data_IF_838398981016
#
_entry.id   IF_838398981016
#
_cell.length_a   1.000
_cell.length_b   1.000
_cell.length_c   1.000
_cell.angle_alpha   90.00
_cell.angle_beta   90.00
_cell.angle_gamma   90.00
#
_symmetry.space_group_name_H-M   'P 1'
#
loop_
_entity.id
_entity.type
_entity.pdbx_description
1 polymer ?
#
# COMPACT_ATOMS: atom_id res chain seq x y z
N UNK A 1 -0.23 -23.67 -3.06
CA UNK A 1 1.41 -23.32 -3.65
C UNK A 1 1.56 -21.73 -3.97
N UNK A 2 0.73 -20.95 -4.40
CA UNK A 2 0.48 -19.65 -4.77
C UNK A 2 -0.34 -19.17 -3.80
N UNK A 3 -1.43 -20.43 -3.20
CA UNK A 3 -1.74 -19.31 -2.05
C UNK A 3 -1.23 -19.12 -0.86
N UNK A 4 -0.10 -19.86 -0.78
CA UNK A 4 1.00 -19.58 0.45
C UNK A 4 1.92 -18.70 0.34
N UNK A 5 2.40 -18.49 -1.23
CA UNK A 5 3.29 -17.52 -1.16
C UNK A 5 2.69 -16.16 -1.48
N UNK A 6 1.60 -15.61 -1.55
CA UNK A 6 0.52 -14.39 -1.16
C UNK A 6 0.09 -14.47 0.08
N UNK A 7 0.06 -15.51 0.93
CA UNK A 7 -0.05 -15.00 2.82
C UNK A 7 1.18 -14.58 2.81
N UNK A 8 2.58 -15.14 2.73
CA UNK A 8 3.84 -15.49 2.99
C UNK A 8 3.88 -13.87 2.60
N UNK A 9 3.80 -13.33 1.62
CA UNK A 9 4.06 -11.71 1.18
C UNK A 9 2.72 -10.55 2.29
N UNK A 10 2.17 -10.83 2.25
CA UNK A 10 0.94 -10.37 3.08
C UNK A 10 1.56 -9.94 4.74
N UNK A 11 2.68 -10.64 5.06
CA UNK A 11 3.54 -10.15 6.15
C UNK A 11 3.87 -8.43 6.27
N UNK A 12 4.39 -8.30 5.17
CA UNK A 12 4.55 -6.91 4.64
C UNK A 12 3.65 -5.79 5.16
N UNK A 13 2.63 -6.08 4.59
CA UNK A 13 1.03 -5.44 4.78
C UNK A 13 0.93 -5.10 5.92
N UNK A 14 1.21 -6.35 7.40
CA UNK A 14 0.53 -6.47 8.45
C UNK A 14 1.86 -5.85 9.41
N UNK A 15 2.94 -6.24 8.74
CA UNK A 15 4.55 -5.60 9.35
C UNK A 15 4.14 -3.60 8.79
N UNK A 16 3.49 -3.34 7.60
CA UNK A 16 3.25 -1.69 7.65
C UNK A 16 2.30 -1.15 8.58
N UNK A 17 1.65 -1.73 8.83
CA UNK A 17 0.21 -1.88 10.11
C UNK A 17 0.98 -1.93 11.12
N UNK A 18 1.67 -2.62 11.84
CA UNK A 18 1.93 -2.75 13.16
C UNK A 18 2.98 -1.05 13.26
N UNK A 19 4.05 -0.95 12.26
CA UNK A 19 5.33 -0.19 12.10
C UNK A 19 4.05 1.25 12.74
N UNK A 20 3.09 1.59 11.69
CA UNK A 20 2.21 2.88 12.28
C UNK A 20 1.48 2.82 13.56
N UNK A 21 0.82 1.66 13.74
CA UNK A 21 0.19 1.55 15.47
C UNK A 21 1.70 1.54 16.69
N UNK A 22 2.99 0.95 16.24
CA UNK A 22 4.06 1.70 17.09
C UNK A 22 4.02 2.84 17.10
N UNK A 23 4.32 3.62 15.90
CA UNK A 23 4.76 4.86 15.85
C UNK A 23 3.63 5.75 16.54
N UNK A 24 2.11 5.24 16.55
CA UNK A 24 1.20 6.30 17.53
C UNK A 24 1.78 6.04 18.81
N UNK A 25 1.51 4.21 19.03
CA UNK A 25 1.77 4.29 20.91
C UNK A 25 3.26 4.91 21.05
N UNK A 26 4.39 5.16 20.74
CA UNK A 26 5.65 5.29 21.30
C UNK A 26 5.97 6.45 20.76
N UNK A 27 5.85 7.40 19.94
CA UNK A 27 6.36 8.63 19.52
C UNK A 27 5.30 9.79 18.96
N UNK A 28 3.94 9.66 18.39
CA UNK A 28 3.46 10.72 18.14
C UNK A 28 2.70 11.80 19.56
N UNK A 29 2.64 10.83 20.27
CA UNK A 29 2.52 11.80 21.46
C UNK A 29 0.80 12.20 21.82
N UNK A 30 0.72 14.05 21.61
CA UNK A 30 -0.47 14.15 21.44
C UNK A 30 -0.99 14.19 20.10
N UNK A 31 -1.72 12.86 19.93
CA UNK A 31 -2.53 13.05 18.00
C UNK A 31 -3.93 13.35 18.17
N UNK A 32 -4.52 13.36 17.07
CA UNK A 32 -6.40 13.42 16.32
C UNK A 32 -6.22 11.94 15.93
N UNK A 33 -7.53 11.69 15.23
CA UNK A 33 -8.10 10.35 14.71
C UNK A 33 -7.55 11.22 13.11
N UNK A 34 -7.58 12.33 13.09
CA UNK A 34 -7.44 12.89 11.53
C UNK A 34 -6.12 12.46 11.64
N UNK A 35 -5.00 12.76 12.20
CA UNK A 35 -3.02 12.79 12.24
C UNK A 35 -3.40 11.40 12.03
N UNK A 36 -4.13 10.43 12.41
CA UNK A 36 -3.77 8.93 12.30
C UNK A 36 -4.49 8.58 11.11
N UNK A 37 -5.06 9.22 10.44
CA UNK A 37 -5.96 8.80 9.13
C UNK A 37 -4.66 9.39 8.23
N UNK A 38 -4.26 10.19 8.45
CA UNK A 38 -3.74 10.98 7.23
C UNK A 38 -2.22 10.58 6.92
N UNK A 39 -1.93 9.88 8.24
CA UNK A 39 -0.48 9.25 8.39
C UNK A 39 -0.37 7.81 7.76
N UNK A 40 0.87 7.68 7.02
CA UNK A 40 0.97 6.06 6.56
C UNK A 40 2.21 5.98 5.90
N UNK A 41 3.07 4.88 7.18
CA UNK A 41 4.50 4.88 7.31
C UNK A 41 5.44 5.00 5.78
N UNK A 42 6.59 5.17 5.82
CA UNK A 42 6.83 5.49 4.71
C UNK A 42 6.20 5.24 3.15
N UNK A 43 5.23 6.18 3.22
CA UNK A 43 4.51 6.63 1.83
C UNK A 43 4.76 7.90 1.58
N UNK A 44 4.33 8.06 0.29
CA UNK A 44 4.12 9.81 -0.54
C UNK A 44 3.50 10.33 0.18
N UNK A 45 2.04 10.15 1.37
CA UNK A 45 1.05 11.02 1.92
C UNK A 45 2.02 12.03 2.93
N UNK A 46 3.44 11.46 3.35
CA UNK A 46 4.34 12.10 4.58
C UNK A 46 5.04 13.41 4.07
N UNK A 47 5.00 13.59 2.91
CA UNK A 47 5.92 14.26 1.67
C UNK A 47 5.12 15.57 2.13
N UNK A 48 3.77 15.52 2.32
CA UNK A 48 2.53 16.69 2.01
C UNK A 48 2.32 17.09 3.59
N UNK A 49 1.44 18.37 3.91
CA UNK A 49 0.87 18.56 4.77
C UNK A 49 -0.52 18.37 4.76
N UNK A 50 -1.82 18.45 5.70
CA UNK A 50 -3.43 17.77 5.44
C UNK A 50 -3.76 19.05 5.48
N UNK A 51 -3.38 19.96 5.32
CA UNK A 51 -4.12 21.22 4.71
C UNK A 51 -3.65 21.63 2.98
N UNK A 52 -2.39 20.31 2.50
CA UNK A 52 -2.27 20.54 0.89
C UNK A 52 -3.03 19.85 0.16
N UNK A 53 -3.90 18.56 0.60
CA UNK A 53 -3.82 17.45 -0.20
C UNK A 53 -5.24 17.51 0.03
N UNK A 54 -6.02 17.71 -1.05
CA UNK A 54 -7.85 17.18 -1.05
C UNK A 54 -7.49 15.68 -0.13
N UNK A 55 -9.28 15.46 0.36
CA UNK A 55 -9.67 14.06 0.73
C UNK A 55 -9.33 13.08 -0.04
N UNK A 56 -9.76 12.83 -1.52
CA UNK A 56 -9.66 12.08 -2.61
C UNK A 56 -8.42 11.52 -3.05
N UNK A 57 -7.53 12.52 -2.35
CA UNK A 57 -6.07 12.09 -2.81
C UNK A 57 -5.08 11.52 -1.35
N UNK A 58 -5.79 11.18 -0.45
CA UNK A 58 -5.18 10.80 0.76
C UNK A 58 -4.95 9.20 0.99
N UNK A 59 -6.05 8.59 0.10
CA UNK A 59 -5.32 7.07 0.03
C UNK A 59 -4.57 7.20 -1.41
N UNK A 60 -4.75 7.58 -2.32
CA UNK A 60 -3.83 7.27 -3.91
C UNK A 60 -2.68 7.53 -3.18
N UNK A 61 -2.01 8.85 -2.25
CA UNK A 61 -0.64 9.22 -1.40
C UNK A 61 -0.23 8.06 -0.90
N UNK A 62 -1.47 7.58 0.12
CA UNK A 62 -0.61 6.34 1.17
C UNK A 62 -0.30 5.03 0.68
N UNK A 63 -1.52 5.12 -0.33
CA UNK A 63 -1.19 3.47 -1.49
C UNK A 63 0.18 3.19 -1.84
N UNK A 64 0.57 4.47 -2.22
CA UNK A 64 1.84 4.67 -2.64
C UNK A 64 2.99 4.58 -1.83
N UNK A 65 3.63 3.54 -1.18
CA UNK A 65 4.36 3.83 -0.05
C UNK A 65 5.85 2.05 -0.28
N UNK A 66 6.52 2.46 0.23
CA UNK A 66 7.56 1.03 -0.06
C UNK A 66 6.92 0.00 0.74
N UNK A 67 6.53 -0.37 1.63
CA UNK A 67 5.92 -1.82 1.94
C UNK A 67 5.14 -2.11 0.50
N UNK A 68 4.11 -1.36 0.05
CA UNK A 68 3.48 -1.94 -1.11
C UNK A 68 4.68 -2.39 -2.11
N UNK A 69 5.65 -1.44 -2.80
CA UNK A 69 6.73 -2.04 -3.47
C UNK A 69 7.08 -3.46 -2.84
N UNK A 70 7.55 -3.40 -1.63
CA UNK A 70 8.36 -4.68 -1.12
C UNK A 70 7.11 -6.27 -1.46
N UNK A 71 5.70 -5.65 -1.33
CA UNK A 71 5.14 -6.47 -1.46
C UNK A 71 4.89 -7.36 -2.95
N UNK A 72 4.96 -6.09 -3.65
CA UNK A 72 4.65 -6.74 -5.05
C UNK A 72 6.13 -6.95 -5.56
N UNK A 73 7.65 -7.19 -5.38
CA UNK A 73 8.78 -7.81 -5.34
C UNK A 73 8.64 -9.34 -4.90
N UNK A 74 7.65 -9.20 -3.86
CA UNK A 74 7.40 -10.70 -3.22
C UNK A 74 6.78 -11.53 -3.53
N UNK A 75 6.09 -10.87 -4.20
CA UNK A 75 4.87 -11.89 -5.31
C UNK A 75 5.26 -11.93 -6.04
N UNK A 76 6.57 -11.44 -6.99
CA UNK A 76 7.31 -12.21 -8.09
C UNK A 76 8.52 -12.66 -7.86
N UNK A 77 9.05 -12.92 -6.69
CA UNK A 77 9.51 -13.88 -6.36
C UNK A 77 8.77 -15.08 -6.00
N UNK A 78 8.09 -15.24 -5.56
CA UNK A 78 7.02 -16.51 -5.03
C UNK A 78 6.20 -16.56 -6.20
N UNK A 79 5.85 -16.01 -7.32
CA UNK A 79 5.53 -16.83 -8.80
C UNK A 79 6.44 -17.16 -9.52
N UNK A 80 7.60 -16.45 -9.15
CA UNK A 80 9.17 -17.27 -9.97
C UNK A 80 9.05 -18.59 -9.54
N UNK A 81 8.63 -18.76 -8.10
CA UNK A 81 9.68 -20.26 -7.68
C UNK A 81 8.82 -21.28 -7.92
N UNK A 82 7.02 -20.90 -7.99
CA UNK A 82 6.48 -21.63 -7.97
C UNK A 82 5.94 -22.12 -9.55
N UNK A 83 6.24 -21.38 -10.43
CA UNK A 83 5.84 -21.59 -11.79
C UNK A 83 7.04 -21.64 -12.70
N UNK A 84 8.41 -21.61 -12.32
CA UNK A 84 9.64 -22.38 -12.64
C UNK A 84 10.00 -21.11 -14.05
N UNK A 85 9.30 -19.82 -13.96
CA UNK A 85 9.18 -18.66 -14.80
C UNK A 85 10.16 -18.00 -14.72
N UNK A 86 10.97 -17.43 -15.20
CA UNK A 86 12.23 -16.44 -15.01
C UNK A 86 11.64 -14.89 -14.44
N UNK A 87 12.68 -14.71 -13.11
CA UNK A 87 12.25 -13.53 -12.22
C UNK A 87 11.85 -12.50 -13.09
N UNK A 88 12.39 -12.16 -13.57
CA UNK A 88 11.83 -11.06 -14.25
C UNK A 88 10.70 -11.03 -15.48
N UNK A 89 10.55 -11.95 -16.29
CA UNK A 89 8.92 -12.54 -16.57
C UNK A 89 7.87 -12.30 -15.40
N UNK A 90 8.11 -13.09 -14.19
CA UNK A 90 7.70 -13.47 -13.29
C UNK A 90 7.23 -11.94 -12.77
N UNK A 91 8.17 -10.74 -12.34
CA UNK A 91 8.00 -9.65 -12.35
C UNK A 91 6.92 -8.56 -12.94
N UNK A 92 6.60 -8.81 -14.34
CA UNK A 92 6.20 -8.26 -15.19
C UNK A 92 4.51 -8.76 -15.10
N UNK A 93 4.89 -10.06 -15.19
CA UNK A 93 3.14 -10.46 -14.78
C UNK A 93 2.59 -9.81 -13.69
N UNK A 94 3.41 -9.85 -12.76
CA UNK A 94 2.79 -9.08 -11.20
C UNK A 94 2.26 -7.98 -11.47
N UNK A 95 3.50 -7.11 -12.08
CA UNK A 95 3.09 -5.78 -12.25
C UNK A 95 1.63 -5.36 -13.03
N UNK A 96 1.48 -6.27 -14.19
CA UNK A 96 0.26 -6.07 -15.25
C UNK A 96 -0.89 -6.52 -14.41
N UNK A 97 -0.76 -7.65 -13.89
CA UNK A 97 -2.11 -8.62 -13.20
C UNK A 97 -2.15 -7.35 -11.60
N UNK A 98 -1.30 -7.43 -10.77
CA UNK A 98 -1.37 -7.19 -9.08
C UNK A 98 -1.51 -5.58 -9.24
N UNK A 99 -0.52 -4.70 -9.96
CA UNK A 99 -0.45 -3.36 -10.51
C UNK A 99 -1.69 -3.16 -11.28
N UNK A 100 -2.42 -3.47 -12.22
CA UNK A 100 -3.27 -3.04 -12.35
C UNK A 100 -4.59 -2.75 -11.90
N UNK A 101 -4.62 -4.34 -11.18
CA UNK A 101 -6.17 -4.24 -9.86
C UNK A 101 -5.72 -3.36 -9.05
N UNK A 102 -4.71 -2.98 -8.77
CA UNK A 102 -4.25 -1.93 -7.61
C UNK A 102 -4.51 -0.74 -7.91
N UNK A 103 -4.42 -0.07 -8.90
CA UNK A 103 -4.79 1.25 -10.14
C UNK A 103 -6.02 1.45 -10.02
N UNK A 104 -6.73 0.53 -10.79
CA UNK A 104 -7.74 0.02 -10.44
C UNK A 104 -8.99 0.39 -9.18
N UNK A 105 -8.34 -0.21 -8.63
CA UNK A 105 -8.55 -0.22 -6.47
C UNK A 105 -8.51 1.51 -6.03
N UNK A 106 -7.36 2.05 -6.74
CA UNK A 106 -6.95 3.56 -6.23
C UNK A 106 -8.14 4.48 -6.42
N UNK A 107 -8.02 4.46 -8.24
CA UNK A 107 -9.03 4.95 -9.11
C UNK A 107 -10.93 4.87 -8.67
N UNK A 108 -11.31 3.56 -8.07
CA UNK A 108 -12.63 3.30 -7.16
C UNK A 108 -12.86 4.17 -6.30
N UNK A 109 -11.47 3.80 -4.74
CA UNK A 109 -12.05 4.72 -3.67
C UNK A 109 -11.59 5.93 -3.99
N UNK A 110 -10.95 6.19 -4.95
CA UNK A 110 -11.10 8.33 -4.86
C UNK A 110 -12.39 8.25 -5.92
N UNK A 111 -12.96 7.97 -6.82
CA UNK A 111 -14.35 8.13 -7.17
C UNK A 111 -15.14 7.98 -5.89
N UNK A 112 -15.53 7.00 -5.30
CA UNK A 112 -16.38 7.14 -4.00
C UNK A 112 -15.81 8.02 -2.53
N UNK A 113 -14.81 8.77 -2.86
CA UNK A 113 -14.63 9.40 -1.96
C UNK A 113 -14.99 11.04 -2.44
N UNK A 114 -14.56 10.97 -3.43
CA UNK A 114 -15.58 12.49 -4.23
C UNK A 114 -16.64 12.05 -3.98
N UNK A 115 -17.26 11.23 -4.09
CA UNK A 115 -19.27 11.08 -4.19
C UNK A 115 -19.61 11.62 -2.73
N UNK A 116 -19.12 11.02 -2.03
CA UNK A 116 -18.99 11.65 0.07
C UNK A 116 -19.20 13.06 -0.16
N UNK A 117 -18.03 13.21 -0.18
CA UNK A 117 -17.65 14.79 0.34
C UNK A 117 -17.67 16.12 -1.18
N UNK A 118 -18.53 15.40 -2.39
CA UNK A 118 -19.55 16.25 -3.39
C UNK A 118 -20.73 17.27 -2.65
#
# INVERSE_FOLDING_TARGET
MIFTAVVAAEIIIVLASLIKFLWFAFFAGNYTLDDMNFFYPLSLINLFGQSEVAKYWIYPLQSVNLFQIAYILMLGVGLAKISSVKKEKADIIVLLTYGSAFILWIAFIMFITIDIYS
#
